data_IF_048211532061
#
_entry.id   IF_048211532061
#
_cell.length_a   1.000
_cell.length_b   1.000
_cell.length_c   1.000
_cell.angle_alpha   90.00
_cell.angle_beta   90.00
_cell.angle_gamma   90.00
#
_symmetry.space_group_name_H-M   'P 1'
#
loop_
_entity.id
_entity.type
_entity.pdbx_description
1 polymer ?
#
# COMPACT_ATOMS: atom_id res chain seq x y z
N UNK A 1 10.61 7.24 -10.26
CA UNK A 1 9.73 7.28 -9.34
C UNK A 1 9.74 6.13 -8.62
N UNK A 2 9.83 6.54 -7.01
CA UNK A 2 10.12 5.46 -5.72
C UNK A 2 8.56 5.31 -5.40
N UNK A 3 8.00 4.12 -5.13
CA UNK A 3 6.72 3.54 -3.88
C UNK A 3 7.07 3.71 -2.82
N UNK A 4 6.83 4.58 -1.68
CA UNK A 4 6.69 4.03 -0.18
C UNK A 4 5.93 3.72 0.23
N UNK A 5 4.31 4.04 -0.34
CA UNK A 5 3.34 3.60 0.56
C UNK A 5 2.55 2.68 -0.44
N UNK A 6 2.27 1.08 0.07
CA UNK A 6 1.57 0.29 -0.70
C UNK A 6 0.00 0.41 -0.28
N UNK A 7 -1.01 0.13 -0.64
CA UNK A 7 -2.42 0.29 -0.88
C UNK A 7 -3.13 -0.88 -1.19
N UNK A 8 -3.52 -2.04 -0.97
CA UNK A 8 -4.28 -3.06 -1.04
C UNK A 8 -5.42 -3.59 -0.05
N UNK A 9 -6.31 -4.88 -0.93
CA UNK A 9 -7.43 -5.39 -0.30
C UNK A 9 -6.85 -6.50 0.84
N UNK A 10 -7.08 -6.54 1.63
CA UNK A 10 -6.81 -7.96 2.49
C UNK A 10 -6.48 -9.13 1.77
N UNK A 11 -6.87 -9.70 1.01
CA UNK A 11 -6.71 -10.61 0.14
C UNK A 11 -4.83 -10.91 -0.47
N UNK A 12 -4.71 -9.63 -0.87
CA UNK A 12 -3.31 -9.59 -1.42
C UNK A 12 -2.23 -9.63 -0.34
N UNK A 13 -2.31 -9.41 1.10
CA UNK A 13 -1.47 -9.41 2.03
C UNK A 13 -0.14 -10.70 2.20
N UNK A 14 -0.73 -11.97 2.01
CA UNK A 14 -0.62 -12.97 1.87
C UNK A 14 0.57 -13.21 0.66
N UNK A 15 0.42 -12.76 -0.49
CA UNK A 15 1.12 -12.64 -1.30
C UNK A 15 2.52 -11.55 -1.35
N UNK A 16 1.81 -10.28 -0.64
CA UNK A 16 2.74 -9.16 -0.16
C UNK A 16 3.90 -9.81 0.72
N UNK A 17 3.35 -10.63 1.70
CA UNK A 17 4.41 -10.62 2.81
C UNK A 17 5.38 -12.09 1.84
N UNK A 18 4.99 -12.56 0.93
CA UNK A 18 6.26 -13.41 -0.20
C UNK A 18 7.16 -12.66 -0.74
N UNK A 19 6.62 -11.56 -0.84
CA UNK A 19 7.86 -10.48 -1.40
C UNK A 19 8.30 -9.58 -1.01
N UNK A 20 7.97 -9.24 0.27
CA UNK A 20 8.19 -8.44 1.19
C UNK A 20 9.97 -7.87 1.37
N UNK A 21 10.48 -8.89 1.04
CA UNK A 21 12.19 -8.96 1.12
C UNK A 21 12.56 -8.23 -0.01
N UNK A 22 11.86 -8.10 -1.65
CA UNK A 22 12.38 -7.79 -2.62
C UNK A 22 11.99 -6.00 -2.85
N UNK A 23 11.03 -5.64 -2.07
CA UNK A 23 10.46 -4.35 -1.95
C UNK A 23 11.08 -3.32 -0.99
N UNK A 24 12.53 -3.10 -1.07
CA UNK A 24 13.72 -2.21 -0.50
C UNK A 24 12.86 -0.82 -0.20
N UNK A 25 12.04 -0.10 -1.02
CA UNK A 25 11.46 1.44 -1.14
C UNK A 25 10.01 1.05 -0.13
N UNK A 26 9.69 0.03 -0.23
CA UNK A 26 7.94 0.01 1.14
C UNK A 26 8.76 0.64 2.13
N UNK A 27 8.09 1.73 2.79
CA UNK A 27 7.73 1.94 3.95
C UNK A 27 6.50 1.70 5.34
N UNK A 28 5.53 1.69 4.17
CA UNK A 28 4.22 1.55 4.98
C UNK A 28 3.47 0.88 3.81
N UNK A 29 2.24 -0.07 4.56
CA UNK A 29 1.57 -1.03 4.10
C UNK A 29 0.10 -0.31 4.37
N UNK A 30 -0.96 0.06 3.69
CA UNK A 30 -2.51 0.23 4.23
C UNK A 30 -3.38 -1.17 3.46
N UNK A 31 -4.22 -1.45 4.63
CA UNK A 31 -4.87 -2.50 3.77
C UNK A 31 -6.34 -2.08 3.88
N UNK A 32 -7.32 -2.30 3.40
CA UNK A 32 -8.84 -2.66 3.07
C UNK A 32 -9.30 -3.79 4.17
N UNK A 33 -9.78 -3.28 4.82
CA UNK A 33 -10.45 -4.46 5.80
C UNK A 33 -11.65 -5.33 5.18
N UNK A 34 -11.82 -6.64 6.03
CA UNK A 34 -12.79 -6.90 5.06
C UNK A 34 -13.20 -8.05 6.44
N UNK A 35 -14.62 -7.74 6.37
CA UNK A 35 -15.21 -8.65 7.72
C UNK A 35 -14.96 -9.80 7.64
N UNK A 36 -14.72 -10.16 9.43
CA UNK A 36 -13.92 -11.48 9.59
C UNK A 36 -12.93 -11.37 9.02
N UNK A 37 -12.22 -10.95 8.94
CA UNK A 37 -10.63 -11.35 8.36
C UNK A 37 -9.87 -10.43 9.30
N UNK A 38 -9.06 -11.72 9.96
CA UNK A 38 -8.07 -10.78 11.17
C UNK A 38 -6.62 -11.39 10.64
N UNK A 39 -5.47 -10.53 11.04
CA UNK A 39 -3.95 -10.18 10.46
C UNK A 39 -3.80 -11.39 11.66
N UNK A 40 -3.21 -12.41 11.43
CA UNK A 40 -2.50 -13.56 12.16
C UNK A 40 -0.93 -13.02 12.49
N UNK A 41 -0.51 -13.41 13.67
CA UNK A 41 0.91 -13.48 14.11
C UNK A 41 1.67 -13.43 12.93
N UNK A 42 1.61 -14.71 12.33
CA UNK A 42 2.66 -15.14 11.97
C UNK A 42 2.92 -13.89 10.41
N UNK A 43 1.73 -13.73 9.71
CA UNK A 43 1.15 -12.52 8.65
C UNK A 43 2.17 -11.07 9.21
N UNK A 44 1.66 -10.93 10.51
CA UNK A 44 2.19 -9.42 11.32
C UNK A 44 3.93 -9.36 11.14
N UNK A 45 5.08 -10.41 11.34
CA UNK A 45 5.87 -11.32 11.65
C UNK A 45 6.50 -10.80 10.27
N UNK A 46 5.59 -11.28 9.12
CA UNK A 46 6.41 -11.18 7.73
C UNK A 46 6.04 -9.64 7.14
N UNK A 47 5.36 -9.09 7.49
CA UNK A 47 5.00 -7.67 7.18
C UNK A 47 5.57 -6.34 8.31
N UNK A 48 6.31 -6.85 9.40
CA UNK A 48 7.43 -6.35 10.26
C UNK A 48 8.17 -5.32 10.08
N UNK A 49 8.63 -5.49 8.77
CA UNK A 49 9.78 -4.34 7.79
C UNK A 49 8.61 -2.90 7.88
N UNK A 50 7.09 -3.10 7.54
CA UNK A 50 6.71 -1.83 7.19
C UNK A 50 5.34 -1.40 8.60
N UNK A 51 5.47 -0.11 8.35
CA UNK A 51 3.88 0.22 9.11
C UNK A 51 2.85 -0.29 8.54
N UNK A 52 2.43 -1.10 9.42
CA UNK A 52 1.06 -1.78 9.08
C UNK A 52 -0.31 -1.14 9.55
N UNK A 53 -1.28 -0.66 8.77
CA UNK A 53 -2.40 0.11 9.20
C UNK A 53 -3.55 -0.57 8.19
N UNK A 54 -4.57 -0.42 8.73
CA UNK A 54 -6.11 -0.66 8.38
C UNK A 54 -6.53 0.99 7.66
N UNK A 55 -7.69 0.70 6.56
CA UNK A 55 -7.89 1.53 6.03
C UNK A 55 -8.57 2.61 6.79
N UNK A 56 -9.36 2.34 7.98
CA UNK A 56 -10.04 2.80 8.93
C UNK A 56 -9.15 3.33 9.99
N UNK A 57 -8.01 2.68 10.11
CA UNK A 57 -7.03 3.76 10.86
C UNK A 57 -6.60 4.84 10.33
N UNK A 58 -6.11 4.72 9.28
CA UNK A 58 -5.65 5.80 8.50
C UNK A 58 -6.93 7.01 8.58
N UNK A 59 -7.63 6.63 8.38
CA UNK A 59 -9.48 7.78 7.73
C UNK A 59 -9.32 8.29 9.25
N UNK A 60 -9.22 7.74 10.32
CA UNK A 60 -9.50 7.71 12.25
C UNK A 60 -8.14 9.24 12.23
N UNK A 61 -6.94 8.73 11.57
CA UNK A 61 -5.40 9.59 11.80
C UNK A 61 -6.04 10.70 10.98
N UNK A 62 -6.10 10.82 10.30
CA UNK A 62 -6.57 12.04 9.21
C UNK A 62 -7.57 13.23 9.74
N UNK A 63 -8.88 12.29 10.17
CA UNK A 63 -9.44 13.04 10.76
C UNK A 63 -9.25 14.08 12.06
N UNK A 64 -8.44 13.04 13.00
CA UNK A 64 -7.70 13.90 14.31
C UNK A 64 -6.54 14.57 13.94
N UNK A 65 -5.45 14.45 12.94
CA UNK A 65 -4.84 15.41 12.42
C UNK A 65 -4.51 15.53 11.24
N UNK A 66 -5.59 16.60 10.99
CA UNK A 66 -5.63 17.54 9.12
C UNK A 66 -4.39 18.12 9.45
N UNK A 67 -3.65 17.97 8.26
CA UNK A 67 -2.81 18.89 7.27
C UNK A 67 -3.09 19.78 6.66
N UNK A 68 -2.00 20.74 5.98
CA UNK A 68 -2.42 21.52 4.53
C UNK A 68 -2.60 20.97 3.76
N UNK A 69 -3.36 20.82 2.33
CA UNK A 69 -3.17 20.38 1.53
C UNK A 69 -2.12 20.99 0.52
N UNK A 70 -1.40 19.59 0.06
CA UNK A 70 -0.31 20.26 -1.03
C UNK A 70 -0.69 20.07 -2.54
N UNK A 71 -0.77 21.32 -3.30
CA UNK A 71 -1.60 21.44 -4.31
C UNK A 71 -0.54 20.91 -5.39
N UNK A 72 -0.72 20.07 -6.77
CA UNK A 72 0.24 19.51 -7.67
C UNK A 72 0.27 20.55 -8.44
N UNK A 73 1.16 20.54 -9.23
CA UNK A 73 1.05 21.22 -10.69
C UNK A 73 0.87 20.44 -11.58
N UNK A 74 0.72 21.13 -13.16
CA UNK A 74 0.17 20.40 -14.08
C UNK A 74 1.24 19.54 -14.83
N UNK A 75 2.46 19.51 -14.34
CA UNK A 75 3.59 18.93 -14.98
C UNK A 75 3.86 18.04 -13.76
N UNK A 76 2.90 17.70 -12.68
CA UNK A 76 3.42 16.93 -11.41
C UNK A 76 3.14 15.40 -12.19
N UNK A 77 3.80 14.10 -12.37
CA UNK A 77 3.21 12.64 -12.62
C UNK A 77 2.06 12.67 -11.98
N UNK A 78 0.73 12.02 -12.44
CA UNK A 78 -0.66 12.03 -11.19
C UNK A 78 -0.65 10.52 -11.13
N UNK A 79 -0.71 9.19 -12.48
CA UNK A 79 -0.74 7.98 -12.18
C UNK A 79 0.05 7.34 -13.46
N UNK A 80 0.90 6.33 -12.91
CA UNK A 80 1.65 5.35 -13.68
C UNK A 80 0.67 4.08 -13.98
N UNK A 81 0.34 3.80 -14.88
CA UNK A 81 -0.66 2.66 -14.94
C UNK A 81 -0.47 1.18 -16.20
N UNK A 82 0.27 0.50 -15.28
CA UNK A 82 0.95 -0.72 -15.79
C UNK A 82 -0.28 -1.18 -17.18
N UNK A 83 0.10 -1.81 -18.35
CA UNK A 83 -0.93 -2.51 -19.04
C UNK A 83 0.07 -3.68 -19.48
N UNK A 84 -0.48 -4.84 -19.88
CA UNK A 84 0.30 -6.10 -20.53
C UNK A 84 0.75 -6.24 -21.90
N UNK A 85 -0.34 -4.79 -22.56
CA UNK A 85 -0.36 -5.07 -23.99
C UNK A 85 -0.08 -6.31 -24.75
N UNK A 86 -0.26 -6.65 -25.91
CA UNK A 86 0.58 -7.57 -26.74
C UNK A 86 1.67 -8.28 -26.48
N UNK A 87 2.03 -7.84 -25.81
CA UNK A 87 4.00 -8.34 -25.22
C UNK A 87 3.76 -9.11 -24.33
N UNK A 88 2.96 -9.44 -23.43
CA UNK A 88 2.48 -10.29 -22.03
C UNK A 88 3.18 -9.86 -21.11
N UNK A 89 4.34 -8.87 -21.06
CA UNK A 89 5.10 -8.05 -19.89
C UNK A 89 4.46 -7.01 -19.86
N UNK A 90 3.73 -6.25 -18.56
CA UNK A 90 3.23 -5.40 -18.19
C UNK A 90 4.54 -4.14 -18.52
N UNK A 91 3.62 -2.64 -19.09
CA UNK A 91 4.34 -1.84 -19.85
C UNK A 91 4.22 -0.83 -18.28
#
# INVERSE_FOLDING_TARGET
>A
TEVSTLICDFKQLKKLAAISAQLHSVKSLVYMEEDGAELTSDLLEKLSRWKVSSFSEVRRLGMENAVDARIPQSSDIAVIMYTSGSTGLPK
#
